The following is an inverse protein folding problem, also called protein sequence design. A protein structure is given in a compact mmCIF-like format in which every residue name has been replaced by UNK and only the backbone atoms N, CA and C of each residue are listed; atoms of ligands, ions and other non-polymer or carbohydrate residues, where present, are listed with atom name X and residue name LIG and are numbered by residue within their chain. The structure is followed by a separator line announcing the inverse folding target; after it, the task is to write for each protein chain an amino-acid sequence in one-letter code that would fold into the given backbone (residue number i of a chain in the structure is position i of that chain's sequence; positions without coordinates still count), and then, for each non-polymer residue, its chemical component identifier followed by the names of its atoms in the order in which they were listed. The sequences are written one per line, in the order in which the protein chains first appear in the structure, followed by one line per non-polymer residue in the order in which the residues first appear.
data_IF_047776036626
#
_entry.id   IF_047776036626
#
_cell.length_a   1.000
_cell.length_b   1.000
_cell.length_c   1.000
_cell.angle_alpha   90.00
_cell.angle_beta   90.00
_cell.angle_gamma   90.00
#
_symmetry.space_group_name_H-M   'P 1'
#
loop_
_entity.id
_entity.type
_entity.pdbx_description
1 polymer ?
#
# COMPACT_ATOMS: atom_id res chain seq x y z
N UNK A 1 20.96 6.66 -6.33
CA UNK A 1 20.68 7.09 -4.85
C UNK A 1 20.77 6.89 -3.67
N UNK A 2 21.18 5.71 -3.44
CA UNK A 2 21.65 5.37 -1.79
C UNK A 2 23.00 6.07 -2.07
N UNK A 3 24.13 6.27 -2.68
CA UNK A 3 25.32 6.73 -2.96
C UNK A 3 25.48 8.27 -2.57
N UNK A 4 24.45 8.51 -3.16
CA UNK A 4 24.39 10.07 -3.49
C UNK A 4 23.84 10.55 -2.06
N UNK A 5 23.24 10.13 -1.46
CA UNK A 5 22.52 10.25 0.01
C UNK A 5 23.56 9.91 1.23
N UNK A 6 24.35 9.27 1.00
CA UNK A 6 25.43 8.77 1.98
C UNK A 6 26.62 9.99 1.82
N UNK A 7 26.62 10.05 0.04
CA UNK A 7 27.71 11.22 0.14
C UNK A 7 26.99 12.46 0.63
N UNK A 8 26.29 13.08 0.53
CA UNK A 8 25.34 14.08 1.07
C UNK A 8 25.52 14.47 2.97
N UNK A 9 25.49 13.33 3.27
CA UNK A 9 25.53 13.09 4.83
C UNK A 9 26.99 13.51 5.53
N UNK A 10 27.92 12.81 4.77
CA UNK A 10 29.72 13.31 4.46
C UNK A 10 30.20 14.79 4.68
N UNK A 11 29.55 15.05 3.41
CA UNK A 11 30.19 16.87 3.15
C UNK A 11 29.32 18.02 4.12
N UNK A 12 29.01 17.47 5.05
CA UNK A 12 27.92 18.56 5.89
C UNK A 12 29.05 18.16 7.23
N UNK A 13 30.02 17.65 7.52
CA UNK A 13 30.55 17.31 8.70
C UNK A 13 29.69 17.37 9.41
N UNK A 14 28.32 17.26 10.29
CA UNK A 14 27.22 16.97 11.64
C UNK A 14 27.31 15.84 11.24
N UNK A 15 27.87 15.01 12.80
CA UNK A 15 27.32 13.69 12.90
C UNK A 15 25.31 13.70 13.13
N UNK A 16 24.91 14.06 12.50
CA UNK A 16 23.11 13.46 12.32
C UNK A 16 22.91 12.48 12.14
N UNK A 17 23.02 11.72 13.67
CA UNK A 17 22.24 10.60 13.50
C UNK A 17 20.81 10.59 13.42
N UNK A 18 20.14 9.37 11.87
CA UNK A 18 19.28 9.80 11.81
C UNK A 18 18.66 8.76 12.23
N UNK A 19 17.66 8.90 13.00
CA UNK A 19 16.94 7.87 13.25
C UNK A 19 15.96 7.14 13.04
N UNK A 20 15.61 7.64 11.05
CA UNK A 20 14.72 6.81 10.60
C UNK A 20 14.99 7.42 9.35
N UNK A 21 14.94 6.20 8.05
CA UNK A 21 15.17 6.55 6.46
C UNK A 21 14.02 6.04 5.94
N UNK A 22 13.56 7.11 5.17
CA UNK A 22 12.55 6.69 4.09
C UNK A 22 12.63 6.82 3.05
N UNK A 23 12.87 6.02 1.35
CA UNK A 23 12.98 5.96 -0.12
C UNK A 23 11.54 6.20 -0.39
N UNK A 24 11.59 6.21 -1.38
CA UNK A 24 10.61 6.11 -2.24
C UNK A 24 10.75 5.82 -3.76
N UNK A 25 10.41 4.80 -3.99
CA UNK A 25 11.06 3.43 -5.14
C UNK A 25 10.25 3.78 -5.69
N UNK A 26 10.24 3.43 -7.87
CA UNK A 26 9.51 2.62 -8.56
C UNK A 26 9.88 1.33 -8.35
N UNK A 27 8.44 0.20 -8.14
CA UNK A 27 9.00 -0.91 -8.22
C UNK A 27 9.55 -1.67 -9.11
N UNK A 28 9.82 -1.17 -10.20
CA UNK A 28 10.88 -1.98 -11.10
C UNK A 28 12.69 -1.69 -10.39
N UNK A 29 12.62 -0.77 -9.79
CA UNK A 29 14.14 -0.65 -9.27
C UNK A 29 14.22 -1.44 -7.80
N UNK A 30 13.08 -2.11 -6.97
CA UNK A 30 12.66 -2.33 -5.35
C UNK A 30 13.78 -3.31 -5.83
N UNK A 31 14.36 -4.05 -6.20
CA UNK A 31 15.18 -5.55 -6.21
C UNK A 31 16.71 -5.23 -5.83
N UNK A 32 17.29 -4.51 -7.10
CA UNK A 32 18.10 -3.85 -6.99
C UNK A 32 18.54 -2.69 -5.50
N UNK A 33 17.64 -1.82 -5.23
CA UNK A 33 17.85 -1.59 -3.49
C UNK A 33 17.75 -2.68 -2.98
N UNK A 34 16.98 -3.58 -2.33
CA UNK A 34 16.98 -4.43 -1.98
C UNK A 34 18.33 -5.46 -1.62
N UNK A 35 19.20 -5.83 -2.80
CA UNK A 35 20.66 -6.20 -2.92
C UNK A 35 21.40 -5.48 -2.06
N UNK A 36 21.30 -4.20 -2.55
CA UNK A 36 22.39 -3.01 -1.61
C UNK A 36 21.98 -2.62 -0.05
N UNK A 37 20.42 -2.56 0.09
CA UNK A 37 19.85 -2.10 1.38
C UNK A 37 19.10 -2.97 2.07
N UNK A 38 19.12 -2.96 3.53
CA UNK A 38 18.45 -3.84 4.31
C UNK A 38 17.06 -2.80 4.97
N UNK A 39 16.16 -3.30 4.50
CA UNK A 39 15.23 -2.37 5.32
C UNK A 39 14.39 -2.69 6.27
N UNK A 40 14.10 -2.25 7.11
CA UNK A 40 12.72 -3.13 8.44
C UNK A 40 11.31 -3.15 8.02
N UNK A 41 10.60 -2.02 6.84
CA UNK A 41 9.36 -1.96 6.44
C UNK A 41 9.64 -1.71 5.04
N UNK A 42 8.64 -2.09 4.42
CA UNK A 42 7.85 -1.44 2.88
C UNK A 42 6.10 -1.36 3.00
N UNK A 43 6.85 -0.26 2.72
CA UNK A 43 5.08 -0.02 2.55
C UNK A 43 4.47 0.15 0.79
N UNK A 44 3.59 -0.81 0.85
CA UNK A 44 3.04 -0.68 -0.52
C UNK A 44 1.70 -0.51 -0.85
N UNK A 45 1.22 0.86 -1.38
CA UNK A 45 0.14 1.54 -1.46
C UNK A 45 -0.79 1.27 -2.36
N UNK A 46 -0.75 0.67 -3.50
CA UNK A 46 -1.47 0.19 -4.40
C UNK A 46 -0.77 -0.35 -5.86
N UNK A 47 -1.48 -0.92 -6.83
CA UNK A 47 -0.87 -1.24 -7.72
C UNK A 47 -1.79 -0.72 -8.71
N UNK A 48 -2.03 0.12 -9.63
CA UNK A 48 -2.42 0.95 -10.87
C UNK A 48 -1.58 0.28 -11.73
N UNK A 49 -3.00 -0.09 -12.66
CA UNK A 49 -1.99 0.05 -14.13
C UNK A 49 -1.99 1.47 -14.84
N UNK A 50 -1.40 1.28 -15.37
CA UNK A 50 -0.83 2.32 -16.60
C UNK A 50 -1.78 2.13 -17.65
N UNK A 51 -2.34 3.67 -17.63
CA UNK A 51 -3.28 4.17 -19.43
C UNK A 51 -2.63 3.28 -20.40
N UNK A 52 -1.63 2.64 -20.67
CA UNK A 52 -0.88 2.32 -21.85
C UNK A 52 -1.05 0.98 -21.86
N UNK A 53 -1.06 0.11 -20.50
CA UNK A 53 -1.10 -1.34 -20.38
C UNK A 53 -1.07 -2.48 -20.91
N UNK A 54 -0.30 -3.89 -21.43
CA UNK A 54 -1.29 -4.68 -22.08
C UNK A 54 -0.90 -5.56 -20.32
N UNK A 55 -1.84 -6.74 -20.98
CA UNK A 55 -2.18 -7.79 -20.37
C UNK A 55 -0.75 -8.13 -19.68
N UNK A 56 -0.48 -8.29 -18.70
CA UNK A 56 0.96 -8.84 -17.59
C UNK A 56 1.76 -7.93 -17.67
N UNK A 57 1.60 -6.80 -17.66
CA UNK A 57 2.39 -5.35 -16.86
C UNK A 57 2.62 -5.93 -15.23
N UNK A 58 0.92 -5.47 -14.47
CA UNK A 58 0.56 -5.82 -12.99
C UNK A 58 1.14 -7.28 -12.47
N UNK A 59 1.07 -8.50 -13.09
CA UNK A 59 1.31 -9.44 -12.71
C UNK A 59 3.30 -9.55 -13.01
N UNK A 60 4.16 -9.05 -13.69
CA UNK A 60 5.10 -8.34 -13.87
C UNK A 60 5.87 -7.21 -13.17
N UNK A 61 5.34 -6.18 -12.60
CA UNK A 61 5.63 -4.95 -11.48
C UNK A 61 5.41 -6.50 -9.75
N UNK A 62 4.11 -6.78 -9.96
CA UNK A 62 4.04 -7.69 -8.40
C UNK A 62 5.10 -8.22 -8.55
N UNK A 63 5.77 -9.34 -9.37
CA UNK A 63 6.53 -10.47 -9.01
C UNK A 63 7.78 -9.20 -9.26
N UNK A 64 8.21 -8.51 -9.46
CA UNK A 64 9.39 -7.56 -9.09
C UNK A 64 9.36 -7.02 -7.19
N UNK A 65 8.41 -7.04 -7.01
CA UNK A 65 8.35 -6.60 -5.78
C UNK A 65 8.35 -7.86 -4.85
N UNK A 66 7.76 -8.82 -5.08
CA UNK A 66 8.03 -10.37 -4.49
C UNK A 66 9.42 -10.81 -4.53
N UNK A 67 10.16 -10.64 -6.04
CA UNK A 67 11.73 -10.64 -5.81
C UNK A 67 12.39 -9.76 -4.69
N UNK A 68 12.51 -8.47 -4.74
CA UNK A 68 12.61 -7.82 -3.62
C UNK A 68 12.40 -8.10 -1.89
N UNK A 69 11.31 -8.33 -1.58
CA UNK A 69 10.49 -8.72 -0.76
C UNK A 69 11.44 -10.39 -0.24
N UNK A 70 12.05 -11.04 -0.98
CA UNK A 70 12.29 -12.54 -0.85
C UNK A 70 14.07 -12.48 -0.25
N UNK A 71 14.40 -10.92 -0.24
CA UNK A 71 15.91 -10.51 -0.59
C UNK A 71 16.07 -10.21 1.47
N UNK A 72 15.17 -9.66 1.81
CA UNK A 72 14.62 -9.34 3.24
C UNK A 72 13.77 -10.28 4.01
N UNK A 73 14.25 -11.23 4.70
CA UNK A 73 13.18 -12.59 5.03
C UNK A 73 12.42 -11.69 6.72
N UNK A 74 12.97 -10.83 7.38
CA UNK A 74 12.47 -9.97 8.47
C UNK A 74 11.75 -8.81 7.97
N UNK A 75 11.65 -8.90 7.15
CA UNK A 75 10.99 -6.83 6.15
C UNK A 75 9.18 -7.27 7.04
N UNK A 76 8.95 -6.34 7.49
CA UNK A 76 7.90 -6.43 7.82
C UNK A 76 7.10 -5.35 6.84
N UNK A 77 5.68 -5.46 6.58
CA UNK A 77 5.13 -5.69 4.83
C UNK A 77 3.75 -4.61 5.23
N UNK A 78 3.53 -3.25 4.89
CA UNK A 78 2.63 -2.71 5.26
C UNK A 78 1.30 -2.49 3.67
N UNK A 79 0.56 -3.10 4.21
CA UNK A 79 -0.18 -3.34 2.72
C UNK A 79 -1.80 -2.52 2.64
N UNK A 80 -2.08 -1.99 1.00
CA UNK A 80 -3.40 -1.35 1.72
C UNK A 80 -4.58 -2.84 1.50
N UNK A 81 -5.41 -3.08 1.81
CA UNK A 81 -6.38 -3.99 2.21
C UNK A 81 -7.04 -3.60 0.99
N UNK A 82 -7.85 -2.54 0.79
CA UNK A 82 -8.56 -2.20 -0.48
C UNK A 82 -8.24 -2.55 -1.98
N UNK A 83 -7.08 -2.64 -2.28
CA UNK A 83 -6.42 -3.08 -3.46
C UNK A 83 -6.25 -4.22 -3.28
N UNK A 84 -7.30 -5.15 -4.43
CA UNK A 84 -6.92 -6.59 -4.73
C UNK A 84 -5.84 -7.26 -4.69
N UNK A 85 -5.20 -6.67 -5.77
CA UNK A 85 -4.11 -6.68 -6.16
C UNK A 85 -3.00 -7.43 -5.12
N UNK A 86 -2.71 -6.59 -4.31
CA UNK A 86 -2.12 -6.89 -3.11
C UNK A 86 -2.55 -8.11 -2.27
N UNK A 87 -3.92 -8.52 -2.40
CA UNK A 87 -4.05 -9.70 -1.35
C UNK A 87 -3.03 -11.41 -1.92
N UNK A 88 -1.82 -11.54 -2.00
CA UNK A 88 -1.57 -12.47 -2.42
C UNK A 88 -0.14 -12.05 -2.82
N UNK A 89 0.52 -11.01 -2.68
CA UNK A 89 2.06 -10.76 -2.84
C UNK A 89 2.53 -11.24 -1.74
N UNK A 90 1.94 -11.73 -0.78
CA UNK A 90 3.25 -12.66 0.39
C UNK A 90 2.79 -13.93 -0.13
N UNK A 91 1.90 -14.37 -0.72
CA UNK A 91 1.61 -16.08 -0.73
C UNK A 91 2.46 -16.80 -1.34
N UNK A 92 2.99 -16.15 -2.62
CA UNK A 92 4.07 -17.28 -3.53
C UNK A 92 5.47 -17.24 -2.58
N UNK A 93 5.42 -16.17 -1.86
CA UNK A 93 7.13 -16.06 -1.20
C UNK A 93 6.97 -17.08 0.21
N UNK A 94 5.54 -17.63 0.42
CA UNK A 94 5.74 -18.21 1.57
C UNK A 94 5.69 -19.60 1.11
N UNK A 95 5.86 -20.17 -0.11
CA UNK A 95 6.23 -21.49 -0.59
C UNK A 95 7.84 -21.67 -1.19
N UNK A 96 8.30 -20.82 -1.38
CA UNK A 96 9.73 -21.01 -1.48
C UNK A 96 10.64 -21.03 -0.45
N UNK A 97 10.20 -20.64 0.68
CA UNK A 97 11.21 -20.91 1.96
C UNK A 97 10.65 -22.70 2.22
N UNK A 98 10.91 -23.45 1.92
CA UNK A 98 11.02 -24.87 2.56
C UNK A 98 11.81 -24.81 4.00
N UNK A 99 13.44 -24.16 4.12
CA UNK A 99 13.97 -23.88 5.75
C UNK A 99 13.33 -23.60 6.66
N UNK A 100 12.92 -22.09 6.61
CA UNK A 100 12.62 -21.55 8.24
C UNK A 100 11.17 -20.52 7.85
N UNK A 101 9.88 -21.00 8.45
CA UNK A 101 8.51 -20.81 8.11
C UNK A 101 8.39 -19.53 8.95
N UNK A 102 9.27 -18.48 9.29
CA UNK A 102 8.84 -17.35 9.80
C UNK A 102 7.55 -16.90 9.42
N UNK A 103 6.74 -16.57 9.43
CA UNK A 103 5.41 -16.03 8.66
C UNK A 103 5.63 -14.70 8.70
N UNK A 104 6.17 -13.77 7.91
CA UNK A 104 6.45 -12.29 7.75
C UNK A 104 5.33 -11.64 8.61
N UNK A 105 5.42 -10.45 9.07
CA UNK A 105 4.56 -9.40 9.82
C UNK A 105 3.67 -8.73 8.79
N UNK A 106 2.56 -8.90 8.88
CA UNK A 106 2.05 -8.37 7.15
C UNK A 106 0.90 -7.43 8.51
N UNK A 107 0.80 -6.39 8.06
CA UNK A 107 -0.04 -5.09 8.40
C UNK A 107 -0.70 -4.58 7.30
N UNK A 108 -2.23 -4.03 7.80
CA UNK A 108 -2.92 -3.61 6.43
C UNK A 108 -3.42 -2.64 6.94
N UNK A 109 -3.91 -1.70 6.00
CA UNK A 109 -4.41 -0.24 6.28
C UNK A 109 -5.69 -0.28 5.41
N UNK A 110 -7.06 0.32 5.46
CA UNK A 110 -7.42 0.59 4.51
C UNK A 110 -8.81 2.22 4.80
N UNK A 111 -9.57 2.09 3.71
CA UNK A 111 -10.62 3.06 4.46
C UNK A 111 -12.27 1.86 4.86
N UNK A 112 -13.05 2.36 5.58
CA UNK A 112 -13.99 2.01 6.36
C UNK A 112 -15.43 2.48 5.85
N UNK A 113 -15.15 3.93 5.49
CA UNK A 113 -15.96 5.15 5.01
C UNK A 113 -15.47 5.98 4.10
N UNK A 114 -16.26 6.54 2.90
CA UNK A 114 -15.68 7.88 2.41
C UNK A 114 -17.03 8.59 2.17
N UNK A 115 -16.71 10.06 2.57
CA UNK A 115 -17.82 11.19 2.58
C UNK A 115 -17.13 12.31 1.67
N UNK A 116 -17.52 12.78 0.39
CA UNK A 116 -17.51 13.56 -0.12
C UNK A 116 -17.97 15.29 -0.06
N UNK A 117 -17.47 16.42 0.61
CA UNK A 117 -18.13 17.09 1.40
C UNK A 117 -18.23 18.60 0.12
N UNK A 118 -18.69 19.43 0.50
CA UNK A 118 -18.65 20.95 -0.54
C UNK A 118 -18.13 20.92 -1.45
N UNK A 119 -18.60 19.86 -2.45
CA UNK A 119 -18.13 19.81 -4.47
C UNK A 119 -19.05 18.12 -4.34
N UNK A 120 -19.45 18.15 -5.77
CA UNK A 120 -19.73 17.03 -6.17
C UNK A 120 -19.15 16.56 -6.82
N UNK A 121 -18.64 15.14 -6.08
CA UNK A 121 -17.69 13.97 -6.38
C UNK A 121 -18.37 13.50 -7.90
N UNK A 122 -18.48 14.02 -9.08
CA UNK A 122 -18.84 12.72 -10.03
C UNK A 122 -17.78 11.83 -9.92
N UNK A 123 -18.66 10.48 -9.78
CA UNK A 123 -18.01 8.70 -9.17
C UNK A 123 -17.61 8.63 -11.03
N UNK A 124 -16.34 9.54 -11.39
CA UNK A 124 -15.90 8.94 -12.67
C UNK A 124 -14.63 7.76 -12.14
N UNK A 125 -15.87 6.86 -11.35
CA UNK A 125 -15.14 5.44 -11.31
C UNK A 125 -15.18 4.54 -12.57
N UNK A 126 -14.18 4.64 -13.50
CA UNK A 126 -14.35 3.64 -14.42
C UNK A 126 -15.31 2.06 -14.23
N UNK A 127 -16.24 1.99 -15.22
CA UNK A 127 -17.47 0.35 -15.48
C UNK A 127 -16.02 -0.98 -15.35
N UNK A 128 -15.32 -0.66 -15.09
CA UNK A 128 -13.92 -1.68 -15.06
C UNK A 128 -14.02 -2.61 -14.38
N UNK A 129 -13.95 -3.30 -14.85
CA UNK A 129 -14.45 -5.18 -14.28
C UNK A 129 -12.85 -5.37 -13.81
N UNK A 130 -13.13 -5.61 -12.28
CA UNK A 130 -12.09 -6.40 -11.64
C UNK A 130 -12.04 -7.49 -11.27
N UNK A 131 -10.94 -8.52 -11.64
CA UNK A 131 -10.67 -9.40 -11.30
C UNK A 131 -10.15 -9.79 -10.22
N UNK A 132 -10.53 -11.07 -9.21
CA UNK A 132 -9.90 -11.84 -8.78
C UNK A 132 -8.52 -12.39 -9.20
N UNK A 133 -7.82 -11.90 -8.18
CA UNK A 133 -6.51 -12.48 -8.25
C UNK A 133 -5.94 -14.02 -8.34
N UNK A 134 -6.80 -14.45 -7.75
CA UNK A 134 -7.06 -16.06 -7.29
C UNK A 134 -7.31 -16.80 -8.33
N UNK A 135 -8.81 -16.79 -8.28
CA UNK A 135 -9.43 -17.37 -9.45
C UNK A 135 -9.92 -16.64 -10.78
N UNK A 136 -9.43 -15.66 -10.99
CA UNK A 136 -9.66 -15.04 -11.97
C UNK A 136 -11.25 -14.67 -12.55
N UNK A 137 -12.19 -14.54 -11.83
CA UNK A 137 -13.60 -14.25 -11.67
C UNK A 137 -13.84 -12.82 -10.96
N UNK A 138 -15.11 -11.89 -11.84
CA UNK A 138 -15.19 -10.61 -11.49
C UNK A 138 -14.98 -10.51 -10.03
N UNK A 139 -14.71 -9.80 -9.34
CA UNK A 139 -14.72 -9.34 -8.25
C UNK A 139 -16.24 -8.65 -7.39
N UNK A 140 -16.46 -9.07 -6.49
CA UNK A 140 -18.14 -8.07 -5.90
C UNK A 140 -17.38 -6.74 -5.07
N UNK A 141 -18.17 -5.58 -4.94
CA UNK A 141 -17.54 -4.66 -3.72
C UNK A 141 -19.35 -4.02 -3.54
N UNK A 142 -19.10 -4.13 -1.99
CA UNK A 142 -20.25 -3.50 -1.40
C UNK A 142 -19.87 -2.11 -1.36
N UNK A 143 -18.85 -1.45 -1.32
CA UNK A 143 -18.39 0.06 -1.68
C UNK A 143 -17.09 -0.03 -2.93
N UNK A 144 -17.19 0.98 -3.56
CA UNK A 144 -15.90 1.34 -4.40
C UNK A 144 -15.49 2.64 -3.87
N UNK A 145 -14.25 2.90 -3.65
CA UNK A 145 -13.58 3.97 -3.03
C UNK A 145 -12.88 4.74 -4.34
N UNK A 146 -12.15 4.15 -4.99
CA UNK A 146 -11.31 4.71 -6.17
C UNK A 146 -10.89 3.69 -6.96
N UNK A 147 -10.92 3.72 -8.20
CA UNK A 147 -10.94 3.02 -8.69
C UNK A 147 -10.66 1.36 -8.37
N UNK A 148 -10.12 0.63 -8.54
CA UNK A 148 -9.93 -0.82 -7.86
C UNK A 148 -10.31 -1.13 -6.18
N UNK A 149 -9.82 0.01 -5.83
CA UNK A 149 -9.79 0.23 -4.39
C UNK A 149 -11.10 0.19 -3.62
N UNK A 150 -11.67 -0.58 -2.87
CA UNK A 150 -12.45 -0.91 -1.68
C UNK A 150 -12.81 -1.59 -0.96
N UNK A 151 -14.04 -2.12 -0.81
CA UNK A 151 -14.67 -3.47 0.04
C UNK A 151 -15.22 -4.34 -0.78
N UNK A 152 -14.07 -5.27 -1.32
CA UNK A 152 -14.10 -6.19 -2.31
C UNK A 152 -14.04 -7.65 -1.56
N UNK A 153 -14.91 -8.46 -2.51
CA UNK A 153 -15.21 -10.25 -2.24
C UNK A 153 -15.24 -10.80 -3.75
N UNK A 154 -14.84 -11.99 -3.66
CA UNK A 154 -15.05 -12.73 -4.21
C UNK A 154 -15.41 -13.74 -4.11
N UNK A 155 -16.39 -14.94 -4.88
CA UNK A 155 -17.56 -16.24 -5.48
C UNK A 155 -16.50 -17.19 -4.84
N UNK A 156 -15.00 -17.28 -5.29
CA UNK A 156 -14.31 -18.26 -4.23
C UNK A 156 -13.73 -17.70 -2.39
N UNK A 157 -14.50 -17.38 -2.17
CA UNK A 157 -14.95 -16.77 -0.52
C UNK A 157 -13.33 -16.19 -0.50
N UNK A 158 -12.59 -15.71 -1.23
CA UNK A 158 -11.10 -14.47 -0.80
C UNK A 158 -12.08 -13.31 -0.35
N UNK A 159 -11.63 -12.34 0.17
CA UNK A 159 -12.34 -11.07 0.53
C UNK A 159 -11.49 -10.36 1.26
N UNK A 160 -11.43 -8.75 1.09
CA UNK A 160 -10.73 -7.98 1.60
C UNK A 160 -10.29 -8.25 3.03
N UNK A 161 -8.64 -8.53 3.38
CA UNK A 161 -8.41 -8.33 4.90
C UNK A 161 -9.02 -7.11 5.47
N UNK A 162 -9.24 -7.90 6.84
CA UNK A 162 -9.19 -6.80 7.43
C UNK A 162 -8.10 -5.80 8.18
N UNK A 163 -8.59 -4.50 8.12
CA UNK A 163 -7.95 -3.61 8.24
C UNK A 163 -7.15 -3.92 9.77
N UNK A 164 -5.67 -3.66 9.94
CA UNK A 164 -5.44 -3.47 11.40
C UNK A 164 -5.67 -1.91 11.67
N UNK A 165 -5.23 -0.90 10.34
CA UNK A 165 -5.18 0.02 10.76
C UNK A 165 -6.39 1.18 10.06
N UNK A 166 -7.22 1.55 10.12
CA UNK A 166 -8.53 2.13 9.13
C UNK A 166 -8.86 3.43 9.36
N UNK A 167 -9.41 3.88 8.87
CA UNK A 167 -10.15 5.42 8.56
C UNK A 167 -11.47 5.59 8.10
N UNK A 168 -12.18 6.50 8.54
CA UNK A 168 -13.26 7.37 8.08
C UNK A 168 -12.72 8.49 7.61
N UNK A 169 -13.15 8.85 6.10
CA UNK A 169 -12.49 9.98 5.34
C UNK A 169 -13.53 10.91 4.70
N UNK A 170 -13.28 12.00 5.13
CA UNK A 170 -14.14 13.33 4.73
C UNK A 170 -13.31 13.84 3.70
N UNK A 171 -13.56 14.33 2.48
CA UNK A 171 -13.17 14.90 1.60
C UNK A 171 -13.40 16.28 1.15
N UNK A 172 -13.26 17.65 1.21
CA UNK A 172 -13.61 18.94 1.40
C UNK A 172 -12.34 18.93 -0.02
N UNK A 173 -12.91 20.25 -0.75
CA UNK A 173 -12.30 21.07 -1.65
C UNK A 173 -11.19 20.91 -2.05
N UNK A 174 -10.56 21.38 -0.60
CA UNK A 174 -8.66 21.83 -0.44
C UNK A 174 -8.28 20.89 0.64
N UNK A 175 -8.77 19.98 1.18
CA UNK A 175 -8.45 19.56 2.35
C UNK A 175 -9.30 18.31 2.43
N UNK A 176 -8.29 17.29 3.61
CA UNK A 176 -9.49 15.86 3.88
C UNK A 176 -8.91 15.75 5.51
N UNK A 177 -10.04 15.67 5.99
CA UNK A 177 -10.04 14.82 7.43
C UNK A 177 -10.44 12.99 7.55
N UNK A 178 -9.37 12.68 8.66
CA UNK A 178 -8.91 11.37 8.52
C UNK A 178 -9.22 11.02 9.92
N UNK A 179 -10.55 10.45 9.89
CA UNK A 179 -10.50 10.08 11.28
C UNK A 179 -9.67 7.72 11.41
N UNK A 180 -8.73 8.03 12.08
CA UNK A 180 -8.03 7.17 11.86
C UNK A 180 -7.94 6.06 13.14
N UNK A 181 -8.39 4.90 13.33
CA UNK A 181 -8.45 3.70 13.93
C UNK A 181 -7.52 2.95 14.22
N UNK A 182 -6.87 2.54 15.32
CA UNK A 182 -6.13 1.61 15.29
C UNK A 182 -5.71 1.35 17.50
N UNK A 183 -6.27 -0.15 17.25
CA UNK A 183 -6.37 -0.87 18.98
C UNK A 183 -7.02 -0.06 19.58
N UNK A 184 -8.25 0.06 19.16
CA UNK A 184 -9.81 0.32 19.59
C UNK A 184 -9.21 1.94 20.14
N UNK A 185 -8.17 2.60 19.84
CA UNK A 185 -8.40 4.51 19.66
C UNK A 185 -9.06 5.07 18.58
N UNK A 186 -9.44 6.24 18.37
CA UNK A 186 -9.60 7.15 17.24
C UNK A 186 -9.19 8.42 17.45
N UNK A 187 -8.52 8.51 16.24
CA UNK A 187 -7.63 10.12 16.05
C UNK A 187 -7.97 10.69 14.71
N UNK A 188 -8.61 11.69 14.75
CA UNK A 188 -8.64 13.02 13.77
C UNK A 188 -7.49 13.31 13.59
N UNK A 189 -7.20 13.46 11.91
CA UNK A 189 -6.19 14.26 11.28
C UNK A 189 -6.68 14.68 9.93
N UNK A 190 -5.89 15.96 10.22
CA UNK A 190 -6.50 16.78 9.22
C UNK A 190 -4.90 16.64 8.07
N UNK A 191 -5.71 16.74 6.75
CA UNK A 191 -4.35 16.59 5.74
C UNK A 191 -4.69 17.94 4.76
N UNK A 192 -3.96 18.67 5.00
CA UNK A 192 -4.27 19.94 3.63
C UNK A 192 -3.98 19.49 2.34
N UNK A 193 -4.29 18.29 1.79
CA UNK A 193 -4.70 18.33 0.52
C UNK A 193 -5.63 17.68 0.38
N UNK A 194 -6.60 17.86 -0.78
CA UNK A 194 -7.83 17.13 -1.40
C UNK A 194 -7.71 16.09 -1.86
N UNK A 195 -8.46 14.80 -1.95
CA UNK A 195 -8.57 13.49 -2.68
C UNK A 195 -8.11 12.74 -1.83
N UNK A 196 -9.03 11.44 -2.53
CA UNK A 196 -8.82 9.85 -1.98
C UNK A 196 -7.42 9.63 -2.08
N UNK A 197 -6.47 9.84 -3.46
CA UNK A 197 -5.24 9.29 -3.18
C UNK A 197 -4.28 9.34 -2.15
N UNK A 198 -4.64 10.97 -2.03
CA UNK A 198 -3.27 11.68 -0.91
C UNK A 198 -3.72 10.83 0.34
N UNK A 199 -5.42 10.31 0.76
CA UNK A 199 -5.81 10.17 2.02
C UNK A 199 -5.23 8.84 2.16
N UNK A 200 -5.11 8.28 0.67
CA UNK A 200 -4.45 6.63 1.03
C UNK A 200 -3.30 7.04 1.27
N UNK A 201 -2.48 7.48 0.61
CA UNK A 201 -0.81 7.98 0.83
C UNK A 201 -0.36 8.29 2.48
N UNK A 202 -1.62 9.28 3.01
CA UNK A 202 -1.28 9.39 4.07
C UNK A 202 -1.63 8.17 5.19
N UNK A 203 -2.97 7.70 5.12
CA UNK A 203 -3.29 6.40 6.05
C UNK A 203 -1.96 5.33 5.90
N UNK A 204 -1.62 4.99 4.62
CA UNK A 204 -0.32 4.29 4.64
C UNK A 204 0.89 4.89 5.47
N UNK A 205 1.16 6.06 5.30
CA UNK A 205 2.60 6.66 5.82
C UNK A 205 2.03 6.46 7.69
N UNK A 206 0.87 6.77 7.93
CA UNK A 206 0.12 6.54 9.67
C UNK A 206 0.40 5.07 9.99
N UNK A 207 0.09 4.54 9.20
CA UNK A 207 0.38 2.49 9.26
C UNK A 207 1.67 2.63 9.70
N UNK A 208 2.52 2.84 8.92
CA UNK A 208 4.02 2.46 9.21
C UNK A 208 4.51 3.62 10.72
N UNK A 209 4.37 4.38 10.64
CA UNK A 209 4.60 5.50 11.92
C UNK A 209 3.50 4.74 13.23
N UNK A 210 2.76 3.39 13.23
CA UNK A 210 2.31 3.28 14.38
C UNK A 210 2.82 1.67 14.61
N UNK A 211 4.09 1.13 13.85
CA UNK A 211 4.40 -0.17 14.28
C UNK A 211 5.74 -0.06 14.28
#
# INVERSE_FOLDING_TARGET
IALGLYENFKENGQDTTVDNFVIESDEAYLKEIFENIVFDYLLVTNLFRDQLDRYGELDTTKRKIQEGIRLNPDLKIVLNADDPTLYDIDKDIANDTIANKKKRKLTYFGFENVEFCDFDAKSNSPSEVIYCPVCKKPLKYSKRFYSQLGLWSCICHIRRPKPDISADVKVFKNYSMLNVKYEGKSIMYKLNLSGLYNAYNALGAIACAYL
#
